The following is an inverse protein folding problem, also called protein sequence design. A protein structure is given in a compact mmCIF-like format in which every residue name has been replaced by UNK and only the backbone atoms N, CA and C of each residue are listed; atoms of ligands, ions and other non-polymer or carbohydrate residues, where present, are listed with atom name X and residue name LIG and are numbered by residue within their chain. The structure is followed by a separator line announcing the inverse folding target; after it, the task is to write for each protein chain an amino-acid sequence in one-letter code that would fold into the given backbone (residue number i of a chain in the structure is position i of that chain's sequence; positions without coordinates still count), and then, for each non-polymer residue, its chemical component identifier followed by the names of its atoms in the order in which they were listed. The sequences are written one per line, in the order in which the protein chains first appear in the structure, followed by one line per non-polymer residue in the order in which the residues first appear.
data_IF_041101054750
#
_entry.id   IF_041101054750
#
_cell.length_a   1.000
_cell.length_b   1.000
_cell.length_c   1.000
_cell.angle_alpha   90.00
_cell.angle_beta   90.00
_cell.angle_gamma   90.00
#
_symmetry.space_group_name_H-M   'P 1'
#
loop_
_entity.id
_entity.type
_entity.pdbx_description
1 polymer ?
#
# COMPACT_ATOMS: atom_id res chain seq x y z
N UNK A 1 -24.62 71.86 -34.78
CA UNK A 1 -25.62 70.33 -35.11
C UNK A 1 -24.55 69.67 -34.52
N UNK A 2 -22.97 70.04 -34.26
CA UNK A 2 -22.06 68.97 -34.70
C UNK A 2 -20.97 68.50 -32.82
N UNK A 3 -22.34 69.28 -31.87
CA UNK A 3 -21.37 68.82 -30.80
C UNK A 3 -21.73 67.48 -29.93
N UNK A 4 -23.10 66.38 -30.57
CA UNK A 4 -23.92 65.65 -30.06
C UNK A 4 -23.36 64.01 -30.32
N UNK A 5 -22.50 64.59 -31.76
CA UNK A 5 -21.72 63.06 -32.46
C UNK A 5 -20.56 62.80 -31.79
N UNK A 6 -19.73 63.46 -30.95
CA UNK A 6 -18.71 63.37 -30.42
C UNK A 6 -18.49 62.71 -29.39
N UNK A 7 -19.64 62.88 -28.47
CA UNK A 7 -19.94 61.92 -27.25
C UNK A 7 -19.81 60.52 -27.29
N UNK A 8 -20.71 60.36 -28.52
CA UNK A 8 -21.36 58.78 -28.95
C UNK A 8 -19.97 58.23 -29.30
N UNK A 9 -19.34 58.64 -29.81
CA UNK A 9 -17.95 58.25 -30.46
C UNK A 9 -16.78 57.56 -29.21
N UNK A 10 -16.57 58.43 -27.98
CA UNK A 10 -15.87 58.66 -26.83
C UNK A 10 -16.57 57.19 -26.12
N UNK A 11 -17.82 57.46 -25.88
CA UNK A 11 -18.52 56.24 -25.34
C UNK A 11 -18.53 54.94 -25.43
N UNK A 12 -18.52 55.15 -26.66
CA UNK A 12 -18.03 53.68 -27.69
C UNK A 12 -17.06 53.08 -27.60
N UNK A 13 -16.05 53.61 -27.60
CA UNK A 13 -14.01 53.52 -27.31
C UNK A 13 -14.19 53.04 -25.82
N UNK A 14 -14.39 53.59 -25.18
CA UNK A 14 -14.56 53.26 -23.85
C UNK A 14 -15.10 52.16 -23.21
N UNK A 15 -15.94 51.77 -24.01
CA UNK A 15 -16.82 49.99 -23.34
C UNK A 15 -15.88 49.60 -24.30
N UNK A 16 -15.51 49.80 -25.24
CA UNK A 16 -14.65 48.75 -26.50
C UNK A 16 -12.97 48.50 -25.38
N UNK A 17 -12.95 49.57 -24.45
CA UNK A 17 -11.57 49.13 -23.76
C UNK A 17 -11.44 48.50 -22.31
N UNK A 18 -12.49 48.41 -21.64
CA UNK A 18 -13.14 47.98 -20.53
C UNK A 18 -13.60 46.41 -21.03
N UNK A 19 -14.07 45.73 -22.36
CA UNK A 19 -14.54 44.43 -22.31
C UNK A 19 -13.05 44.36 -23.09
N UNK A 20 -11.95 44.85 -23.04
CA UNK A 20 -10.97 43.93 -23.74
C UNK A 20 -10.02 43.61 -22.49
N UNK A 21 -10.32 44.19 -20.95
CA UNK A 21 -9.36 43.61 -20.05
C UNK A 21 -10.41 42.31 -19.50
N UNK A 22 -11.44 42.01 -19.38
CA UNK A 22 -11.54 39.75 -19.16
C UNK A 22 -10.84 39.36 -19.54
N UNK A 23 -9.07 39.12 -19.09
CA UNK A 23 -8.83 38.33 -18.77
C UNK A 23 -9.51 37.31 -18.18
N UNK A 24 -10.08 36.16 -19.11
CA UNK A 24 -10.17 34.84 -18.61
C UNK A 24 -9.22 33.88 -17.56
N UNK A 25 -9.83 34.11 -16.45
CA UNK A 25 -8.50 33.25 -15.68
C UNK A 25 -8.87 31.61 -16.01
N UNK A 26 -7.90 30.92 -16.73
CA UNK A 26 -8.14 29.68 -17.06
C UNK A 26 -7.94 28.97 -15.87
N UNK A 27 -9.03 28.39 -15.33
CA UNK A 27 -9.68 27.57 -14.66
C UNK A 27 -8.19 26.98 -14.30
N UNK A 28 -7.44 27.05 -13.31
CA UNK A 28 -6.32 25.93 -13.04
C UNK A 28 -7.00 24.37 -12.92
N UNK A 29 -6.82 23.80 -14.16
CA UNK A 29 -7.00 22.52 -14.04
C UNK A 29 -6.37 21.71 -12.81
N UNK A 30 -7.05 21.41 -11.89
CA UNK A 30 -6.38 20.28 -10.92
C UNK A 30 -6.14 19.49 -11.29
N UNK A 31 -5.04 18.62 -10.90
CA UNK A 31 -4.14 17.02 -11.11
C UNK A 31 -5.47 16.19 -11.25
N UNK A 32 -5.89 16.00 -11.99
CA UNK A 32 -6.73 14.53 -12.10
C UNK A 32 -6.26 13.70 -11.78
N UNK A 33 -6.56 13.30 -10.41
CA UNK A 33 -6.28 11.91 -10.02
C UNK A 33 -6.64 10.96 -11.22
N UNK A 34 -5.67 10.15 -11.15
CA UNK A 34 -6.23 8.60 -12.19
C UNK A 34 -5.86 7.50 -11.49
N UNK A 35 -6.81 6.55 -11.40
CA UNK A 35 -6.18 5.47 -10.65
C UNK A 35 -5.69 4.31 -11.98
N UNK A 36 -4.64 3.72 -11.79
CA UNK A 36 -4.25 2.26 -12.90
C UNK A 36 -4.86 1.15 -11.88
N UNK A 37 -5.60 0.35 -12.97
CA UNK A 37 -5.33 -0.94 -12.00
C UNK A 37 -4.01 -2.12 -12.63
N UNK A 38 -3.56 -2.75 -11.34
CA UNK A 38 -2.13 -3.55 -11.53
C UNK A 38 -2.75 -4.40 -12.50
N UNK A 39 -2.03 -5.53 -13.62
CA UNK A 39 -2.22 -6.51 -14.52
C UNK A 39 -3.04 -7.37 -13.00
N UNK A 40 -3.92 -8.37 -13.68
CA UNK A 40 -4.80 -9.32 -12.75
C UNK A 40 -3.80 -10.29 -12.10
N UNK A 41 -2.76 -10.41 -13.33
CA UNK A 41 -2.21 -12.05 -13.55
C UNK A 41 -0.94 -12.23 -12.67
N UNK A 42 -0.44 -10.53 -11.93
CA UNK A 42 0.77 -10.90 -11.36
C UNK A 42 0.46 -10.74 -9.55
N UNK A 43 -0.82 -10.89 -9.31
CA UNK A 43 -1.38 -11.33 -8.15
C UNK A 43 -1.89 -12.63 -7.59
N UNK A 44 -1.19 -13.37 -6.41
CA UNK A 44 -1.91 -14.38 -6.60
C UNK A 44 -3.35 -14.49 -6.71
N UNK A 45 -3.86 -13.82 -5.61
CA UNK A 45 -5.42 -13.31 -5.82
C UNK A 45 -5.98 -11.59 -5.98
N UNK A 46 -6.61 -11.45 -6.13
CA UNK A 46 -7.19 -9.97 -6.38
C UNK A 46 -7.99 -9.48 -5.20
N UNK A 47 -8.35 -10.92 -4.21
CA UNK A 47 -8.90 -10.09 -3.45
C UNK A 47 -7.17 -9.86 -2.22
N UNK A 48 -6.96 -8.15 -2.27
CA UNK A 48 -5.54 -8.01 -1.10
C UNK A 48 -6.06 -7.55 0.15
N UNK A 49 -5.74 -8.27 1.13
CA UNK A 49 -6.24 -7.89 2.45
C UNK A 49 -5.22 -6.56 2.83
N UNK A 50 -4.08 -5.97 2.98
CA UNK A 50 -3.75 -5.25 3.18
C UNK A 50 -2.13 -4.85 2.10
N UNK A 51 -1.59 -3.59 2.38
CA UNK A 51 -0.36 -3.27 2.04
C UNK A 51 0.68 -3.02 2.74
N UNK A 52 1.62 -3.51 2.78
CA UNK A 52 3.00 -3.03 3.49
C UNK A 52 4.25 -3.06 2.23
N UNK A 53 4.82 -1.52 2.53
CA UNK A 53 5.88 -0.95 1.97
C UNK A 53 7.78 -1.47 2.85
N UNK A 54 8.25 -2.06 2.49
CA UNK A 54 9.58 -2.53 3.31
C UNK A 54 10.81 -1.40 3.51
N UNK A 55 11.94 -1.60 3.59
CA UNK A 55 12.81 -0.57 3.82
C UNK A 55 13.57 -1.06 2.66
N UNK A 56 13.42 -1.63 2.10
CA UNK A 56 13.84 -2.36 0.53
C UNK A 56 13.13 -1.68 -0.51
N UNK A 57 11.63 -0.78 -0.26
CA UNK A 57 10.87 -0.48 -1.23
C UNK A 57 10.28 -1.22 -1.85
N UNK A 58 9.91 -2.57 -1.47
CA UNK A 58 8.91 -3.67 -2.05
C UNK A 58 7.51 -2.93 -1.19
N UNK A 59 6.85 -3.23 -2.56
CA UNK A 59 5.30 -3.82 -2.01
C UNK A 59 5.21 -4.96 -1.49
N UNK A 60 4.74 -5.26 -0.54
CA UNK A 60 3.91 -6.73 -0.14
C UNK A 60 2.46 -6.43 0.12
N UNK A 61 1.89 -7.21 -0.74
CA UNK A 61 0.59 -7.71 -1.08
C UNK A 61 0.02 -8.87 -0.61
N UNK A 62 -0.57 -8.75 0.86
CA UNK A 62 -1.21 -10.29 1.45
C UNK A 62 -2.07 -10.26 0.24
N UNK A 63 -2.88 -11.51 0.38
CA UNK A 63 -4.09 -11.73 -0.57
C UNK A 63 -4.48 -12.97 0.04
N UNK A 64 -6.33 -13.11 -0.44
CA UNK A 64 -6.56 -14.29 -0.40
C UNK A 64 -5.78 -15.61 -0.61
N UNK A 65 -4.84 -15.62 -1.70
CA UNK A 65 -4.32 -17.09 -2.15
C UNK A 65 -2.57 -16.90 -2.45
N UNK A 66 -2.01 -16.21 -1.22
CA UNK A 66 -0.67 -16.29 -0.74
C UNK A 66 -0.33 -14.61 -0.71
N UNK A 67 0.88 -14.59 -0.47
CA UNK A 67 1.69 -13.33 -0.94
C UNK A 67 2.45 -13.04 -2.17
N UNK A 68 2.38 -11.34 -2.41
CA UNK A 68 2.95 -11.06 -3.77
C UNK A 68 3.85 -10.04 -3.42
N UNK A 69 4.80 -9.84 -3.34
CA UNK A 69 6.14 -8.81 -3.20
C UNK A 69 6.36 -8.15 -4.88
N UNK A 70 6.18 -6.45 -5.15
CA UNK A 70 5.81 -6.03 -6.50
C UNK A 70 6.94 -5.12 -6.08
N UNK A 71 7.76 -4.77 -6.81
CA UNK A 71 8.75 -4.15 -7.09
C UNK A 71 8.81 -2.68 -8.35
N UNK A 72 7.78 -2.72 -8.50
CA UNK A 72 7.36 -1.29 -9.46
C UNK A 72 7.02 -1.77 -10.93
N UNK A 73 7.39 -3.14 -11.45
CA UNK A 73 7.22 -3.57 -12.73
C UNK A 73 6.71 -4.49 -12.98
N UNK A 74 7.20 -5.33 -11.78
CA UNK A 74 6.41 -6.77 -11.87
C UNK A 74 6.20 -7.67 -9.96
N UNK A 75 5.41 -8.87 -10.44
CA UNK A 75 5.93 -9.14 -8.84
C UNK A 75 6.21 -10.66 -9.06
N UNK A 76 6.70 -11.06 -7.62
CA UNK A 76 7.17 -12.49 -7.04
C UNK A 76 6.01 -12.59 -6.16
N UNK A 77 5.47 -14.14 -6.22
CA UNK A 77 4.59 -14.73 -5.89
C UNK A 77 5.18 -15.81 -4.98
N UNK A 78 4.78 -16.15 -3.24
CA UNK A 78 4.33 -16.91 -2.13
C UNK A 78 3.39 -17.31 -2.13
N UNK A 79 3.30 -18.89 -2.67
CA UNK A 79 1.90 -19.00 -2.05
C UNK A 79 2.13 -20.66 -2.71
N UNK A 80 0.27 -21.68 -2.26
CA UNK A 80 0.42 -22.86 -2.66
C UNK A 80 1.04 -23.77 -3.64
N UNK A 81 1.26 -23.14 -5.06
CA UNK A 81 2.15 -23.75 -5.70
C UNK A 81 3.35 -23.93 -5.51
N UNK A 82 4.04 -23.20 -4.96
CA UNK A 82 5.60 -23.50 -4.68
C UNK A 82 5.60 -24.38 -3.09
N UNK A 83 5.82 -24.90 -3.08
CA UNK A 83 6.15 -26.12 -1.69
C UNK A 83 7.07 -25.94 -1.31
N UNK A 84 7.99 -25.56 -2.28
CA UNK A 84 9.48 -25.40 -1.90
C UNK A 84 9.64 -23.84 -1.04
N UNK A 85 8.95 -22.88 -0.94
CA UNK A 85 8.78 -21.69 -0.12
C UNK A 85 8.21 -21.79 1.10
N UNK A 86 7.89 -22.62 1.68
CA UNK A 86 7.20 -23.42 2.90
C UNK A 86 6.38 -22.36 3.21
N UNK A 87 5.09 -21.69 2.56
CA UNK A 87 4.04 -21.45 3.24
C UNK A 87 2.80 -22.33 2.56
N UNK A 88 2.91 -23.22 3.81
CA UNK A 88 1.49 -24.09 3.02
C UNK A 88 -0.17 -23.44 3.56
N UNK A 89 0.28 -22.04 3.78
CA UNK A 89 -0.96 -21.36 3.96
C UNK A 89 -1.97 -20.14 2.99
N UNK A 90 -2.82 -20.43 2.26
CA UNK A 90 -2.83 -19.38 1.10
C UNK A 90 -3.57 -17.88 1.50
N UNK A 91 -4.10 -17.87 3.18
CA UNK A 91 -4.85 -17.00 3.34
C UNK A 91 -3.79 -15.90 4.41
N UNK A 92 -3.08 -14.90 3.57
CA UNK A 92 -2.28 -13.98 4.15
C UNK A 92 -2.54 -12.83 4.77
N UNK A 93 -2.92 -12.48 5.69
CA UNK A 93 -3.84 -11.29 6.20
C UNK A 93 -2.63 -10.06 6.55
N UNK A 94 -1.42 -10.38 6.71
CA UNK A 94 -0.82 -8.90 6.88
C UNK A 94 0.75 -9.38 7.10
N UNK A 95 1.26 -8.37 6.76
CA UNK A 95 2.96 -8.81 6.43
C UNK A 95 3.43 -7.95 7.39
N UNK A 96 4.60 -7.61 8.03
CA UNK A 96 5.08 -6.20 8.48
C UNK A 96 6.84 -6.25 8.73
N UNK A 97 7.62 -5.73 8.45
CA UNK A 97 8.87 -5.70 8.68
C UNK A 97 9.46 -5.18 10.14
N UNK A 98 10.34 -5.84 10.46
CA UNK A 98 11.06 -5.65 12.05
C UNK A 98 12.14 -5.01 11.74
N UNK A 99 12.54 -4.00 12.71
CA UNK A 99 13.69 -3.17 12.56
C UNK A 99 15.44 -4.59 12.49
N UNK A 100 15.02 -5.45 12.55
CA UNK A 100 16.49 -6.41 11.67
C UNK A 100 16.19 -6.81 10.35
N UNK A 101 15.17 -6.45 9.53
CA UNK A 101 14.51 -6.28 8.60
C UNK A 101 13.83 -8.22 8.46
N UNK A 102 13.84 -8.83 9.35
CA UNK A 102 12.65 -9.80 8.76
C UNK A 102 11.33 -9.47 8.47
N UNK A 103 10.69 -10.32 8.07
CA UNK A 103 8.94 -9.84 7.39
C UNK A 103 8.32 -10.89 8.23
N UNK A 104 7.77 -10.82 8.86
CA UNK A 104 6.83 -11.41 9.77
C UNK A 104 5.60 -11.66 8.79
N UNK A 105 4.90 -12.44 8.84
CA UNK A 105 3.50 -12.88 8.49
C UNK A 105 2.31 -13.52 8.79
N UNK A 106 1.36 -12.97 9.02
CA UNK A 106 0.36 -13.04 9.61
C UNK A 106 -0.79 -13.78 8.92
N UNK A 107 -0.81 -15.37 9.18
CA UNK A 107 -2.02 -15.99 7.97
C UNK A 107 -3.20 -16.48 9.26
N UNK A 108 -4.14 -17.04 8.53
CA UNK A 108 -5.13 -17.44 9.50
C UNK A 108 -4.69 -19.34 9.98
N UNK A 109 -3.50 -19.75 9.84
CA UNK A 109 -3.39 -20.60 10.66
C UNK A 109 -1.57 -20.56 11.01
N UNK A 110 -1.15 -19.53 11.84
CA UNK A 110 -0.32 -19.13 12.51
C UNK A 110 0.69 -18.09 11.72
N UNK A 111 2.16 -17.58 12.78
CA UNK A 111 3.22 -16.96 12.10
C UNK A 111 3.78 -17.54 11.38
N UNK A 112 4.12 -16.80 10.56
CA UNK A 112 5.51 -17.87 9.56
C UNK A 112 6.36 -16.08 9.63
N UNK A 113 7.89 -16.18 9.28
CA UNK A 113 8.72 -15.57 9.21
C UNK A 113 9.61 -15.60 7.64
N UNK A 114 9.49 -14.53 6.77
CA UNK A 114 10.57 -14.64 5.42
C UNK A 114 11.81 -14.29 5.92
N UNK A 115 12.66 -15.16 5.26
CA UNK A 115 14.42 -14.98 4.80
C UNK A 115 14.48 -14.01 3.50
N UNK A 116 14.15 -12.32 3.53
CA UNK A 116 14.27 -11.77 2.44
C UNK A 116 15.76 -12.23 1.42
N UNK A 117 16.86 -12.86 1.86
CA UNK A 117 18.14 -13.36 1.11
C UNK A 117 17.86 -14.40 0.45
N UNK A 118 17.39 -15.58 1.24
CA UNK A 118 16.93 -17.03 0.69
C UNK A 118 15.96 -16.84 0.10
N UNK A 119 15.03 -16.27 0.36
CA UNK A 119 12.98 -16.92 -0.11
C UNK A 119 12.44 -17.23 0.73
N UNK A 120 13.07 -17.93 1.37
CA UNK A 120 12.59 -19.15 2.47
C UNK A 120 11.63 -18.42 3.21
N UNK A 121 9.89 -19.30 3.07
CA UNK A 121 9.18 -19.18 4.33
C UNK A 121 9.57 -20.48 5.30
N UNK A 122 9.39 -19.71 6.98
CA UNK A 122 9.32 -20.94 7.87
C UNK A 122 8.50 -20.48 9.10
N UNK A 123 7.74 -21.40 9.09
CA UNK A 123 6.67 -21.11 10.56
C UNK A 123 7.87 -20.69 11.53
N UNK A 124 6.89 -19.83 12.24
CA UNK A 124 7.62 -19.20 13.52
C UNK A 124 7.07 -20.40 14.92
N UNK A 125 7.72 -21.03 15.44
CA UNK A 125 7.71 -22.15 16.75
C UNK A 125 7.04 -21.82 17.64
N UNK A 126 5.78 -20.84 17.71
CA UNK A 126 5.21 -20.53 18.67
C UNK A 126 4.11 -21.26 19.21
N UNK A 127 3.92 -22.28 19.92
CA UNK A 127 2.85 -23.04 20.28
C UNK A 127 1.65 -22.09 20.23
N UNK A 128 1.57 -21.02 21.34
CA UNK A 128 0.52 -20.04 21.45
C UNK A 128 -0.02 -19.24 20.41
N UNK A 129 0.98 -19.71 19.08
CA UNK A 129 0.08 -18.88 17.99
C UNK A 129 -0.30 -19.97 16.80
N UNK A 130 -0.06 -21.32 17.34
CA UNK A 130 -0.23 -22.09 16.49
C UNK A 130 -1.94 -22.15 16.25
N UNK A 131 -2.14 -22.52 14.51
CA UNK A 131 -3.51 -22.28 14.27
C UNK A 131 -4.37 -20.93 14.84
N UNK A 132 -3.03 -20.19 15.04
CA UNK A 132 -3.92 -18.78 15.15
C UNK A 132 -4.09 -17.80 14.09
N UNK A 133 -5.60 -17.39 13.60
CA UNK A 133 -5.84 -16.12 12.67
C UNK A 133 -5.57 -15.10 13.20
N UNK A 134 -4.47 -14.80 12.56
CA UNK A 134 -3.59 -13.64 12.51
C UNK A 134 -3.91 -12.38 12.17
N UNK A 135 -4.73 -11.89 12.66
CA UNK A 135 -5.26 -10.37 11.69
C UNK A 135 -4.52 -9.03 11.78
N UNK A 136 -3.28 -8.96 12.73
CA UNK A 136 -2.36 -7.56 13.26
C UNK A 136 -1.10 -8.22 13.38
N UNK A 137 -0.12 -7.32 13.18
CA UNK A 137 1.02 -7.44 13.36
C UNK A 137 1.70 -5.68 13.87
N UNK A 138 2.12 -5.54 14.79
CA UNK A 138 3.22 -4.60 14.46
C UNK A 138 4.15 -4.66 15.60
N UNK A 139 5.27 -3.78 14.58
CA UNK A 139 6.28 -3.42 15.36
C UNK A 139 7.17 -2.55 15.81
N UNK A 140 6.62 -2.30 16.99
CA UNK A 140 7.00 -0.69 18.20
C UNK A 140 8.30 -0.20 18.14
N UNK A 141 8.82 0.84 18.52
CA UNK A 141 9.80 1.37 18.56
C UNK A 141 11.12 0.78 18.87
N UNK A 142 10.75 -0.01 20.43
CA UNK A 142 11.59 -0.79 20.75
C UNK A 142 11.81 -2.37 19.79
N UNK A 143 11.73 -2.63 19.13
CA UNK A 143 11.59 -3.57 17.84
C UNK A 143 10.80 -5.27 19.38
N UNK A 144 9.81 -4.95 19.94
CA UNK A 144 8.79 -5.43 20.15
C UNK A 144 7.70 -5.77 19.02
N UNK A 145 7.53 -6.59 19.33
CA UNK A 145 6.31 -7.43 18.30
C UNK A 145 5.15 -7.43 18.68
N UNK A 146 3.74 -7.33 18.47
CA UNK A 146 2.67 -7.04 18.62
C UNK A 146 1.86 -7.91 17.81
N UNK A 147 1.31 -9.23 18.55
CA UNK A 147 0.49 -9.84 17.40
C UNK A 147 -1.09 -10.14 17.87
N UNK A 148 -1.80 -9.67 17.26
CA UNK A 148 -3.44 -10.06 17.40
C UNK A 148 -4.49 -10.90 16.68
N UNK A 149 -4.59 -11.84 17.06
CA UNK A 149 -5.83 -12.55 16.61
C UNK A 149 -6.73 -13.08 17.22
N UNK A 150 -7.32 -14.02 16.93
CA UNK A 150 -8.75 -14.46 17.57
C UNK A 150 -8.55 -15.36 18.70
N UNK A 151 -7.06 -15.88 18.85
CA UNK A 151 -6.56 -16.33 20.49
C UNK A 151 -6.18 -15.09 21.45
N UNK A 152 -6.52 -13.90 21.18
CA UNK A 152 -5.83 -12.71 21.37
C UNK A 152 -4.58 -11.75 20.99
N UNK A 153 -4.06 -10.91 22.33
CA UNK A 153 -2.97 -10.16 22.10
C UNK A 153 -1.60 -10.73 22.69
N UNK A 154 -0.70 -11.34 21.80
CA UNK A 154 0.57 -11.36 22.44
C UNK A 154 1.52 -10.22 22.25
N UNK A 155 2.44 -10.63 22.97
CA UNK A 155 3.91 -9.93 22.43
C UNK A 155 5.15 -10.21 22.38
N UNK A 156 6.13 -10.62 21.62
CA UNK A 156 7.49 -11.08 21.50
C UNK A 156 8.82 -9.53 21.94
N UNK A 157 9.41 -9.70 23.13
CA UNK A 157 10.11 -8.64 22.98
C UNK A 157 11.26 -9.00 22.35
N UNK A 158 11.69 -7.98 21.88
CA UNK A 158 12.92 -7.80 21.54
C UNK A 158 14.45 -8.86 22.33
N UNK A 159 14.18 -8.80 23.34
CA UNK A 159 15.57 -9.49 24.16
C UNK A 159 15.36 -11.41 24.22
N UNK A 160 14.12 -11.36 23.63
CA UNK A 160 13.84 -12.97 24.14
C UNK A 160 14.77 -13.73 22.34
N UNK A 161 15.51 -13.68 22.10
CA UNK A 161 16.54 -14.81 21.63
C UNK A 161 16.77 -15.84 22.09
N UNK A 162 15.77 -17.17 21.80
CA UNK A 162 16.35 -18.18 22.19
C UNK A 162 16.57 -19.32 21.11
#
# INVERSE_FOLDING_TARGET
MHRRFLISRFFIVCIGFVLSEIQVVAAESFPQVRFTPLPSDILPSNEVRKLYQDSDGYIWIPTYNGLARYDGYGAITYGMRDVSNGLFNTFVNVVVEDHDKNLWIGTEHGLFRLDKVSGNIVADEYPELADCNIAVILCDTGNGIWIGGDKGLFRKNALDRN
#
